data_IF_269470305060
#
_entry.id   IF_269470305060
#
_cell.length_a   1.000
_cell.length_b   1.000
_cell.length_c   1.000
_cell.angle_alpha   90.00
_cell.angle_beta   90.00
_cell.angle_gamma   90.00
#
_symmetry.space_group_name_H-M   'P 1'
#
loop_
_entity.id
_entity.type
_entity.pdbx_description
1 polymer ?
#
# COMPACT_ATOMS: atom_id res chain seq x y z
N UNK A 1 2.57 18.07 13.08
CA UNK A 1 1.21 17.03 13.76
C UNK A 1 0.83 16.55 12.46
N UNK A 2 0.54 17.59 11.27
CA UNK A 2 -0.15 17.62 10.31
C UNK A 2 0.66 17.07 8.66
N UNK A 3 2.19 17.43 8.79
CA UNK A 3 2.74 16.81 8.25
C UNK A 3 3.23 15.51 7.46
N UNK A 4 2.83 14.70 8.65
CA UNK A 4 3.05 13.17 8.39
C UNK A 4 1.63 12.32 7.65
N UNK A 5 0.52 13.03 7.95
CA UNK A 5 -0.72 12.33 7.53
C UNK A 5 -0.89 13.24 5.83
N UNK A 6 -0.69 14.54 5.66
CA UNK A 6 -0.49 15.24 4.67
C UNK A 6 0.31 14.41 3.40
N UNK A 7 1.88 14.21 3.92
CA UNK A 7 2.70 13.28 3.16
C UNK A 7 2.17 11.76 2.68
N UNK A 8 1.96 10.95 3.69
CA UNK A 8 1.09 9.78 3.86
C UNK A 8 -0.32 9.90 2.36
N UNK A 9 -0.78 11.03 2.55
CA UNK A 9 -2.45 11.18 1.59
C UNK A 9 -1.52 11.45 -0.10
N UNK A 10 -0.27 12.35 0.35
CA UNK A 10 0.43 12.43 -1.08
C UNK A 10 0.78 11.42 -2.21
N UNK A 11 1.38 10.75 -1.46
CA UNK A 11 2.26 9.61 -1.99
C UNK A 11 0.70 8.10 -1.97
N UNK A 12 0.01 8.39 -1.36
CA UNK A 12 -0.82 7.04 -1.14
C UNK A 12 -2.31 6.87 -1.80
N UNK A 13 -2.86 8.48 -2.11
CA UNK A 13 -4.06 9.16 -2.41
C UNK A 13 -4.47 8.63 -3.47
N UNK A 14 -4.07 7.50 -4.55
CA UNK A 14 -5.13 7.15 -5.53
C UNK A 14 -5.55 6.02 -5.07
N UNK A 15 -5.00 4.97 -4.26
CA UNK A 15 -5.55 4.28 -3.97
C UNK A 15 -5.75 3.83 -1.98
N UNK A 16 -5.10 5.15 -1.49
CA UNK A 16 -5.33 4.69 0.28
C UNK A 16 -6.13 6.29 0.77
N UNK A 17 -6.92 6.32 1.34
CA UNK A 17 -8.10 6.93 2.67
C UNK A 17 -7.15 7.28 3.46
N UNK A 18 -6.65 8.90 4.09
CA UNK A 18 -6.12 9.10 5.27
C UNK A 18 -7.05 9.97 5.87
N UNK A 19 -7.21 9.09 6.76
CA UNK A 19 -8.67 9.58 7.78
C UNK A 19 -7.72 10.36 9.68
N UNK A 20 -8.29 11.72 10.04
CA UNK A 20 -7.75 11.95 11.64
C UNK A 20 -8.59 11.87 12.65
N UNK A 21 -8.58 11.10 13.57
CA UNK A 21 -9.82 11.13 14.41
C UNK A 21 -9.44 11.65 15.58
N UNK A 22 -10.17 12.16 16.72
CA UNK A 22 -10.27 12.82 17.65
C UNK A 22 -9.67 11.71 18.70
N UNK A 23 -8.56 11.93 19.78
CA UNK A 23 -7.85 11.16 20.73
C UNK A 23 -9.21 9.97 21.36
N UNK A 24 -10.39 10.79 21.42
CA UNK A 24 -11.26 9.34 22.24
C UNK A 24 -12.54 8.98 21.16
N UNK A 25 -12.07 8.95 19.75
CA UNK A 25 -12.85 8.65 19.41
C UNK A 25 -12.92 7.18 18.65
N UNK A 26 -13.84 6.16 18.78
CA UNK A 26 -13.70 4.78 18.32
C UNK A 26 -13.68 5.32 16.62
N UNK A 27 -12.51 4.25 16.10
CA UNK A 27 -12.15 4.12 14.69
C UNK A 27 -13.26 3.08 13.99
N UNK A 28 -14.51 3.90 13.46
CA UNK A 28 -15.38 3.25 12.68
C UNK A 28 -15.81 3.51 11.42
N UNK A 29 -15.57 2.42 10.50
CA UNK A 29 -16.32 2.55 8.84
C UNK A 29 -17.61 1.70 8.99
N UNK A 30 -18.59 2.86 8.42
CA UNK A 30 -19.83 2.27 8.24
C UNK A 30 -20.15 2.08 6.62
N UNK A 31 -20.30 1.16 6.68
CA UNK A 31 -21.27 0.17 4.79
C UNK A 31 -22.15 0.55 5.12
N UNK A 32 -22.92 1.47 4.06
CA UNK A 32 -24.13 1.48 3.94
C UNK A 32 -24.82 0.09 3.66
N UNK A 33 -24.03 -0.46 2.68
CA UNK A 33 -24.84 -1.84 1.56
C UNK A 33 -23.61 -2.72 1.77
N UNK A 34 -24.04 -4.01 2.07
CA UNK A 34 -23.41 -5.25 1.94
C UNK A 34 -23.44 -5.40 0.50
N UNK A 35 -22.69 -5.95 -0.08
CA UNK A 35 -22.39 -6.55 -1.38
C UNK A 35 -23.61 -7.02 -1.81
N UNK A 36 -23.56 -8.50 -0.77
CA UNK A 36 -24.80 -9.07 -1.00
C UNK A 36 -26.50 -8.80 -0.97
N UNK A 37 -26.56 -7.25 -0.24
CA UNK A 37 -27.75 -6.69 0.05
C UNK A 37 -27.92 -6.15 -1.38
N UNK A 38 -26.84 -5.54 -2.28
CA UNK A 38 -27.06 -4.63 -3.64
C UNK A 38 -27.29 -6.22 -4.63
N UNK A 39 -26.56 -6.91 -4.83
CA UNK A 39 -26.80 -8.12 -5.97
C UNK A 39 -28.06 -8.77 -5.34
N UNK A 40 -29.05 -8.94 -4.45
CA UNK A 40 -30.03 -9.06 -4.49
C UNK A 40 -30.81 -8.28 -4.65
N UNK A 41 -30.81 -6.99 -4.39
CA UNK A 41 -31.42 -6.21 -4.80
C UNK A 41 -31.33 -5.67 -6.23
N UNK A 42 -30.65 -5.65 -7.11
CA UNK A 42 -30.57 -6.55 -8.73
C UNK A 42 -31.11 -7.07 -9.55
N UNK A 43 -31.36 -8.06 -8.45
CA UNK A 43 -31.73 -9.67 -9.21
C UNK A 43 -33.75 -9.46 -8.76
N UNK A 44 -33.91 -8.50 -7.90
CA UNK A 44 -35.65 -8.45 -6.81
C UNK A 44 -35.93 -7.12 -8.31
N UNK A 45 -35.19 -6.70 -9.11
CA UNK A 45 -35.72 -5.72 -10.05
C UNK A 45 -36.62 -6.90 -11.07
N UNK A 46 -37.67 -6.48 -11.83
CA UNK A 46 -38.78 -7.34 -12.34
C UNK A 46 -39.13 -6.22 -13.20
N UNK A 47 -39.29 -6.66 -14.70
CA UNK A 47 -40.57 -5.73 -15.49
C UNK A 47 -42.18 -6.18 -14.44
N UNK A 48 -42.76 -5.12 -14.17
CA UNK A 48 -44.30 -5.27 -13.69
C UNK A 48 -45.40 -5.22 -14.16
N UNK A 49 -46.32 -5.47 -13.73
CA UNK A 49 -47.37 -4.49 -14.38
C UNK A 49 -47.66 -3.29 -13.48
N UNK A 50 -48.59 -2.48 -13.85
CA UNK A 50 -49.24 -1.31 -13.48
C UNK A 50 -50.07 -1.59 -11.78
N UNK A 51 -50.33 -1.53 -10.73
CA UNK A 51 -50.49 -1.98 -10.14
C UNK A 51 -50.51 -3.07 -8.61
N UNK A 52 -48.78 -3.60 -9.69
CA UNK A 52 -48.60 -4.91 -8.66
C UNK A 52 -48.11 -4.41 -7.31
N UNK A 53 -48.14 -5.78 -6.26
CA UNK A 53 -47.61 -5.61 -5.38
C UNK A 53 -45.84 -6.12 -5.00
N UNK A 54 -44.81 -5.35 -4.74
CA UNK A 54 -43.91 -5.69 -4.78
C UNK A 54 -43.16 -6.10 -3.63
N UNK A 55 -42.04 -6.77 -3.31
CA UNK A 55 -41.63 -7.04 -1.89
C UNK A 55 -41.02 -5.93 -2.01
N UNK A 56 -40.85 -5.36 -0.80
CA UNK A 56 -39.35 -4.32 -0.60
C UNK A 56 -38.37 -5.06 0.05
N UNK A 57 -37.07 -4.87 -0.15
CA UNK A 57 -36.18 -5.75 0.31
C UNK A 57 -35.33 -4.37 1.54
N UNK A 58 -34.42 -5.05 2.59
CA UNK A 58 -33.85 -4.20 3.16
C UNK A 58 -32.57 -4.45 3.38
N UNK A 59 -32.23 -2.95 3.03
CA UNK A 59 -30.67 -2.83 3.00
C UNK A 59 -29.60 -3.08 4.53
N UNK A 60 -29.53 -3.85 4.33
CA UNK A 60 -28.45 -4.62 5.56
C UNK A 60 -27.09 -4.20 5.08
N UNK A 61 -26.54 -3.02 6.00
CA UNK A 61 -25.34 -2.71 5.93
C UNK A 61 -23.88 -3.17 7.27
N UNK A 62 -22.97 -3.02 7.56
CA UNK A 62 -22.64 -3.36 8.60
C UNK A 62 -20.61 -2.45 8.78
N UNK A 63 -20.89 -2.30 10.09
CA UNK A 63 -19.60 -1.43 10.89
C UNK A 63 -18.68 -2.57 10.96
N UNK A 64 -17.37 -1.89 10.26
CA UNK A 64 -16.04 -2.32 10.67
C UNK A 64 -15.30 -1.53 11.81
N UNK A 65 -15.18 -2.29 13.32
CA UNK A 65 -14.50 -1.36 14.13
C UNK A 65 -13.12 -1.38 13.44
N UNK A 66 -11.99 -0.50 13.88
CA UNK A 66 -10.50 -0.73 13.59
C UNK A 66 -10.09 -0.34 14.73
N UNK A 67 -9.39 -1.18 15.93
CA UNK A 67 -8.22 -1.05 16.70
C UNK A 67 -7.08 -0.14 16.53
N UNK A 68 -6.95 1.19 16.75
CA UNK A 68 -5.58 1.64 16.92
C UNK A 68 -4.55 1.23 17.24
N UNK A 69 -3.25 1.39 17.17
CA UNK A 69 -1.87 0.81 17.35
C UNK A 69 -1.04 2.21 18.21
N UNK A 70 -0.70 2.00 19.34
CA UNK A 70 0.25 3.11 19.76
C UNK A 70 1.90 2.58 19.37
N UNK A 71 2.37 3.41 18.57
CA UNK A 71 4.03 3.21 17.96
C UNK A 71 4.55 4.67 18.19
N UNK A 72 5.90 4.19 19.09
CA UNK A 72 6.45 4.93 19.43
C UNK A 72 7.93 5.26 18.93
N UNK A 73 8.62 5.84 18.93
CA UNK A 73 9.94 6.32 18.34
C UNK A 73 10.69 7.12 18.66
N UNK A 74 12.13 6.51 19.52
CA UNK A 74 12.75 6.94 20.43
C UNK A 74 14.16 8.05 19.59
N UNK A 75 14.65 8.92 20.05
CA UNK A 75 15.94 9.13 19.60
C UNK A 75 16.73 10.16 20.82
N UNK A 76 18.36 9.43 21.18
CA UNK A 76 18.87 10.83 21.90
C UNK A 76 19.93 11.46 21.18
N UNK A 77 19.71 12.69 21.85
CA UNK A 77 20.76 13.52 21.29
C UNK A 77 22.34 14.17 22.26
N UNK A 78 23.00 13.54 22.35
CA UNK A 78 24.20 14.51 23.43
C UNK A 78 24.43 15.73 23.35
N UNK A 79 24.33 16.55 24.51
CA UNK A 79 24.80 17.97 24.49
C UNK A 79 26.27 18.09 23.66
N UNK A 80 26.82 17.38 23.53
CA UNK A 80 28.32 17.63 22.75
C UNK A 80 27.68 17.94 21.55
N UNK A 81 27.30 16.91 20.74
CA UNK A 81 26.73 16.71 19.16
C UNK A 81 25.75 18.26 19.13
N UNK A 82 25.13 18.62 19.70
CA UNK A 82 24.15 19.72 19.43
C UNK A 82 25.20 20.82 19.49
N UNK A 83 25.97 21.47 20.37
CA UNK A 83 26.96 22.42 20.62
C UNK A 83 28.03 22.61 19.36
N UNK A 84 28.36 21.08 18.99
CA UNK A 84 29.78 21.16 18.59
C UNK A 84 28.93 21.37 16.43
N UNK A 85 27.33 21.64 16.33
CA UNK A 85 26.43 21.46 15.14
C UNK A 85 26.76 20.54 14.23
N UNK A 86 27.03 18.84 14.87
CA UNK A 86 27.00 17.94 14.20
C UNK A 86 25.82 18.04 13.63
N UNK A 87 24.78 17.92 14.37
CA UNK A 87 23.48 17.43 14.18
C UNK A 87 22.29 18.53 14.87
N UNK A 88 21.74 18.55 13.68
CA UNK A 88 20.45 19.90 13.75
C UNK A 88 18.97 19.55 14.36
N UNK A 89 17.92 20.47 15.23
CA UNK A 89 16.95 19.49 15.28
C UNK A 89 16.11 19.55 13.65
N UNK A 90 16.75 20.15 13.19
CA UNK A 90 15.86 20.16 12.10
C UNK A 90 15.80 18.78 11.10
N UNK A 91 17.61 18.28 10.98
CA UNK A 91 17.71 17.07 10.83
C UNK A 91 17.15 15.58 10.63
N UNK A 92 17.03 15.91 12.15
CA UNK A 92 16.24 15.32 13.17
C UNK A 92 14.88 14.61 12.54
N UNK A 93 14.11 16.11 12.82
CA UNK A 93 12.45 15.78 12.78
C UNK A 93 12.57 15.21 10.98
N UNK A 94 13.44 15.50 10.27
CA UNK A 94 13.17 14.81 9.01
C UNK A 94 13.20 13.21 8.82
N UNK A 95 14.42 12.69 9.82
CA UNK A 95 14.70 11.03 9.69
C UNK A 95 13.78 10.94 10.37
N UNK A 96 12.78 11.43 11.59
CA UNK A 96 11.90 10.72 12.05
C UNK A 96 10.68 10.45 11.26
N UNK A 97 10.64 11.73 10.57
CA UNK A 97 9.75 11.83 9.75
C UNK A 97 9.35 10.78 8.33
N UNK A 98 10.63 10.70 7.98
CA UNK A 98 10.87 9.38 6.88
C UNK A 98 10.57 8.23 8.05
N UNK A 99 10.96 7.76 9.28
CA UNK A 99 10.71 6.76 9.72
C UNK A 99 9.31 6.20 9.99
N UNK A 100 8.98 7.42 10.24
CA UNK A 100 6.98 7.15 10.35
C UNK A 100 6.27 6.72 8.87
N UNK A 101 7.33 7.66 7.87
CA UNK A 101 6.51 7.25 6.25
C UNK A 101 7.01 5.68 6.20
N UNK A 102 8.15 5.23 6.43
CA UNK A 102 8.66 3.35 6.15
C UNK A 102 7.54 2.71 7.09
N UNK A 103 6.92 2.88 8.48
CA UNK A 103 6.46 2.33 9.00
C UNK A 103 4.91 2.25 8.47
N UNK A 104 4.53 3.40 7.77
CA UNK A 104 2.98 3.36 7.68
C UNK A 104 2.72 2.56 6.31
N UNK A 105 3.76 2.50 5.59
CA UNK A 105 4.05 2.10 4.31
C UNK A 105 4.26 0.26 4.63
N UNK A 106 4.94 0.07 5.42
CA UNK A 106 4.88 -1.38 6.01
C UNK A 106 3.69 -1.96 6.33
N UNK A 107 2.93 -1.33 7.07
CA UNK A 107 1.56 -1.76 7.59
C UNK A 107 0.31 -1.29 6.32
N UNK A 108 0.95 -0.82 5.73
CA UNK A 108 -0.74 -0.47 4.62
C UNK A 108 0.01 -1.88 3.44
N UNK A 109 1.37 -2.60 3.41
CA UNK A 109 1.40 -3.40 2.75
C UNK A 109 1.21 -4.35 3.20
N UNK A 110 1.47 -4.82 4.71
CA UNK A 110 1.40 -5.84 5.16
C UNK A 110 -0.77 -5.87 5.19
N UNK A 111 -1.53 -4.75 4.91
CA UNK A 111 -2.71 -4.48 5.35
C UNK A 111 -3.31 -5.31 3.58
N UNK A 112 -2.92 -4.72 2.78
CA UNK A 112 -2.83 -5.34 1.21
C UNK A 112 -2.81 -6.57 1.30
N UNK A 113 -1.56 -6.95 1.75
CA UNK A 113 -1.19 -8.49 1.53
C UNK A 113 -2.19 -9.61 2.49
N UNK A 114 -2.12 -9.24 3.64
CA UNK A 114 -3.66 -9.68 4.61
C UNK A 114 -4.71 -9.97 3.47
N UNK A 115 -5.35 -8.72 3.41
CA UNK A 115 -6.46 -8.93 2.44
C UNK A 115 -6.73 -9.17 1.08
N UNK A 116 -5.77 -9.67 0.39
CA UNK A 116 -5.05 -10.05 -0.93
C UNK A 116 -5.34 -11.62 -0.30
N UNK A 117 -4.69 -11.90 0.81
CA UNK A 117 -4.48 -12.95 1.01
C UNK A 117 -6.28 -13.98 1.12
N UNK A 118 -6.42 -13.27 1.68
CA UNK A 118 -8.26 -13.35 2.18
C UNK A 118 -9.20 -13.39 1.48
N UNK A 119 -8.84 -12.90 0.01
CA UNK A 119 -9.75 -12.73 -1.10
C UNK A 119 -10.34 -14.08 -1.45
N UNK A 120 -11.61 -14.00 -2.15
CA UNK A 120 -12.10 -15.08 -2.94
C UNK A 120 -10.32 -15.59 -3.93
N UNK A 121 -10.62 -16.62 -4.02
CA UNK A 121 -9.48 -17.73 -5.05
C UNK A 121 -9.69 -17.30 -6.48
N UNK A 122 -10.96 -16.68 -6.59
CA UNK A 122 -10.36 -16.03 -8.01
C UNK A 122 -10.14 -14.89 -8.66
N UNK A 123 -9.90 -14.12 -7.28
CA UNK A 123 -9.18 -12.77 -7.02
C UNK A 123 -7.83 -12.79 -6.88
N UNK A 124 -6.83 -14.36 -6.63
CA UNK A 124 -5.67 -14.47 -6.30
C UNK A 124 -5.24 -15.41 -7.82
N UNK A 125 -3.97 -14.95 -8.12
CA UNK A 125 -3.31 -15.89 -8.73
C UNK A 125 -2.07 -15.73 -8.56
N UNK A 126 -1.34 -17.18 -8.86
CA UNK A 126 0.34 -17.30 -8.70
C UNK A 126 0.34 -17.89 -9.81
N UNK A 127 1.31 -17.49 -10.91
CA UNK A 127 1.73 -17.75 -11.77
C UNK A 127 2.99 -16.83 -12.26
N UNK A 128 3.56 -17.51 -13.21
CA UNK A 128 4.76 -16.99 -13.97
C UNK A 128 6.03 -17.73 -13.18
N UNK A 129 6.71 -18.56 -13.90
CA UNK A 129 8.47 -18.81 -13.48
C UNK A 129 9.80 -18.11 -14.04
N UNK A 130 10.23 -17.25 -13.31
CA UNK A 130 11.31 -16.57 -13.18
C UNK A 130 10.77 -15.09 -13.57
N UNK A 131 11.63 -13.79 -14.81
CA UNK A 131 10.58 -12.98 -14.89
C UNK A 131 9.14 -12.96 -15.99
N UNK A 132 8.73 -13.85 -16.08
CA UNK A 132 7.54 -13.67 -16.85
C UNK A 132 6.30 -13.38 -16.15
N UNK A 133 5.43 -12.33 -16.63
CA UNK A 133 4.21 -12.42 -16.21
C UNK A 133 3.01 -13.26 -17.26
N UNK A 134 2.14 -14.00 -16.54
CA UNK A 134 1.21 -14.33 -17.53
C UNK A 134 0.37 -13.32 -17.93
N UNK A 135 0.21 -12.61 -19.09
CA UNK A 135 -0.72 -11.54 -19.58
C UNK A 135 -2.55 -12.03 -18.90
N UNK A 136 -2.82 -12.98 -19.79
CA UNK A 136 -4.27 -13.57 -19.45
C UNK A 136 -4.71 -13.34 -18.20
N UNK A 137 -3.78 -13.80 -17.32
CA UNK A 137 -4.38 -14.31 -15.50
C UNK A 137 -4.38 -12.87 -15.55
N UNK A 138 -3.35 -11.90 -15.54
CA UNK A 138 -3.60 -10.72 -15.04
C UNK A 138 -4.80 -9.78 -16.20
N UNK A 139 -5.09 -9.99 -17.44
CA UNK A 139 -6.30 -9.27 -17.68
C UNK A 139 -8.03 -9.80 -16.97
N UNK A 140 -7.53 -10.99 -16.90
CA UNK A 140 -8.64 -11.84 -16.14
C UNK A 140 -8.99 -10.88 -15.11
N UNK A 141 -7.83 -10.39 -13.70
CA UNK A 141 -8.18 -9.97 -12.67
C UNK A 141 -8.40 -8.40 -13.01
N UNK A 142 -7.61 -7.82 -13.90
CA UNK A 142 -8.24 -6.23 -14.61
C UNK A 142 -9.61 -6.42 -14.52
N UNK A 143 -10.51 -7.01 -15.68
CA UNK A 143 -11.76 -7.26 -15.85
C UNK A 143 -12.52 -7.81 -14.37
N UNK A 144 -12.13 -8.39 -13.07
CA UNK A 144 -12.55 -8.84 -12.32
C UNK A 144 -12.78 -6.92 -11.05
N UNK A 145 -11.45 -6.85 -11.14
CA UNK A 145 -11.45 -5.37 -10.41
C UNK A 145 -12.40 -4.53 -11.71
N UNK A 146 -12.60 -4.01 -12.84
CA UNK A 146 -13.22 -3.22 -13.30
C UNK A 146 -14.65 -3.38 -13.23
N UNK A 147 -15.19 -4.48 -13.18
CA UNK A 147 -16.90 -4.88 -12.31
C UNK A 147 -17.24 -4.17 -10.72
N UNK A 148 -16.06 -3.33 -10.14
CA UNK A 148 -16.18 -3.18 -8.56
C UNK A 148 -15.70 -1.45 -9.17
N UNK A 149 -15.22 -1.37 -9.97
CA UNK A 149 -14.40 1.02 -10.26
C UNK A 149 -13.14 0.83 -11.73
N UNK A 150 -12.41 1.98 -10.93
CA UNK A 150 -11.15 1.71 -11.79
C UNK A 150 -10.61 1.18 -11.43
N UNK A 151 -9.64 0.15 -12.15
CA UNK A 151 -8.59 -0.69 -12.23
C UNK A 151 -7.14 0.16 -11.82
N UNK A 152 -6.24 -0.08 -10.57
CA UNK A 152 -4.92 0.67 -10.91
C UNK A 152 -4.48 -0.52 -10.21
N UNK A 153 -2.95 -0.78 -10.70
CA UNK A 153 -2.49 -1.77 -10.39
C UNK A 153 -1.33 -0.94 -9.50
N UNK A 154 -0.99 -2.15 -8.23
CA UNK A 154 0.23 -1.80 -7.34
C UNK A 154 1.30 -2.39 -7.89
N UNK A 155 2.47 -2.00 -7.82
CA UNK A 155 3.53 -2.89 -7.27
C UNK A 155 5.05 -2.16 -7.10
N UNK A 156 5.67 -3.30 -6.90
CA UNK A 156 7.36 -2.86 -6.63
C UNK A 156 7.95 -2.48 -7.98
N UNK A 157 9.32 -1.85 -8.15
CA UNK A 157 9.92 -1.44 -9.49
C UNK A 157 10.04 -2.66 -10.51
N UNK A 158 10.72 -3.70 -9.64
CA UNK A 158 10.94 -4.69 -10.24
C UNK A 158 9.68 -5.59 -10.61
N UNK A 159 8.67 -5.66 -10.61
CA UNK A 159 7.50 -6.35 -11.07
C UNK A 159 7.16 -5.42 -12.18
N UNK A 160 6.59 -3.91 -12.01
CA UNK A 160 6.33 -3.09 -13.10
C UNK A 160 7.50 -3.16 -14.19
N UNK A 161 8.69 -3.29 -13.84
CA UNK A 161 9.21 -3.32 -15.15
C UNK A 161 8.76 -4.68 -16.12
N UNK A 162 8.85 -5.42 -14.92
CA UNK A 162 8.26 -7.00 -16.01
C UNK A 162 7.24 -6.89 -16.75
N UNK A 163 6.02 -6.08 -16.37
CA UNK A 163 4.74 -5.40 -17.21
C UNK A 163 5.47 -5.01 -18.82
N UNK A 164 6.43 -4.18 -18.96
CA UNK A 164 6.90 -3.96 -20.19
C UNK A 164 7.28 -4.50 -21.22
N UNK A 165 7.55 -6.31 -20.46
CA UNK A 165 8.33 -6.88 -21.53
C UNK A 165 7.17 -7.77 -21.60
N UNK A 166 5.92 -7.51 -21.41
CA UNK A 166 4.52 -8.70 -22.31
C UNK A 166 4.74 -8.56 -23.60
N UNK A 167 4.61 -9.33 -23.90
CA UNK A 167 4.39 -9.39 -25.57
C UNK A 167 2.79 -9.21 -25.56
N UNK A 168 2.75 -8.23 -26.80
CA UNK A 168 1.25 -7.48 -27.10
C UNK A 168 1.34 -5.81 -26.39
N UNK A 169 2.36 -5.79 -25.87
CA UNK A 169 2.31 -4.19 -24.56
C UNK A 169 3.42 -3.06 -25.14
N UNK A 170 4.32 -4.03 -25.86
CA UNK A 170 5.54 -3.43 -26.44
C UNK A 170 5.73 -4.01 -28.25
N UNK A 171 4.90 -4.26 -28.84
CA UNK A 171 5.22 -4.95 -30.11
C UNK A 171 4.82 -3.57 -31.35
N UNK A 172 6.69 -3.09 -31.22
CA UNK A 172 7.01 -2.68 -32.78
C UNK A 172 6.60 -1.15 -32.89
N UNK A 173 5.70 -0.38 -31.75
CA UNK A 173 5.02 0.52 -31.79
C UNK A 173 4.67 1.26 -30.80
N UNK A 174 5.55 1.56 -30.23
CA UNK A 174 5.65 2.03 -28.75
C UNK A 174 5.87 3.36 -29.05
N UNK A 175 4.27 4.11 -28.50
CA UNK A 175 3.98 5.33 -28.35
C UNK A 175 5.28 6.22 -27.77
N UNK A 176 5.33 7.32 -28.63
CA UNK A 176 6.83 8.52 -27.87
C UNK A 176 6.77 8.59 -26.37
N UNK A 177 5.23 8.50 -26.12
CA UNK A 177 5.18 8.47 -24.69
C UNK A 177 5.49 7.54 -23.18
N UNK A 178 5.21 6.37 -23.59
CA UNK A 178 5.21 5.35 -23.51
C UNK A 178 7.03 5.29 -23.54
N UNK A 179 7.87 5.22 -24.45
CA UNK A 179 9.10 5.33 -24.39
C UNK A 179 10.05 6.30 -23.35
N UNK A 180 9.20 7.44 -23.16
CA UNK A 180 9.51 8.54 -22.47
C UNK A 180 9.63 8.34 -20.84
N UNK A 181 8.42 7.77 -20.88
CA UNK A 181 7.98 7.02 -19.10
C UNK A 181 8.83 5.68 -18.79
N UNK A 182 9.11 5.20 -19.56
CA UNK A 182 9.99 3.98 -19.79
C UNK A 182 11.36 4.88 -19.81
N UNK A 183 12.09 5.28 -20.22
CA UNK A 183 13.54 6.67 -19.63
C UNK A 183 13.61 7.17 -18.52
N UNK A 184 12.70 7.61 -17.93
CA UNK A 184 12.11 8.17 -16.89
C UNK A 184 12.25 7.36 -15.37
N UNK A 185 11.31 6.60 -15.46
CA UNK A 185 10.73 5.80 -14.56
C UNK A 185 11.11 4.18 -14.40
N UNK A 186 11.61 3.93 -15.39
CA UNK A 186 11.92 2.31 -16.28
C UNK A 186 11.03 1.41 -16.07
N UNK A 187 9.67 2.01 -16.48
CA UNK A 187 8.63 0.97 -16.71
C UNK A 187 7.44 2.00 -17.03
N UNK A 188 6.58 1.44 -17.48
CA UNK A 188 5.09 2.02 -18.48
C UNK A 188 4.23 2.79 -17.44
N UNK A 189 3.67 4.01 -17.55
CA UNK A 189 2.92 4.13 -17.00
C UNK A 189 1.60 4.11 -16.62
N UNK A 190 1.58 3.61 -17.60
CA UNK A 190 -0.24 2.54 -18.25
C UNK A 190 -0.16 1.26 -19.03
N UNK A 191 -0.79 0.15 -18.38
CA UNK A 191 -1.24 -1.31 -18.75
C UNK A 191 -1.91 -0.95 -19.17
N UNK A 192 -2.11 -1.62 -20.67
CA UNK A 192 -3.64 -1.60 -21.60
C UNK A 192 -4.75 -0.87 -20.94
N UNK A 193 -4.30 0.55 -20.44
CA UNK A 193 -5.37 2.12 -19.74
C UNK A 193 -5.75 1.76 -18.29
N UNK A 194 -4.46 0.79 -18.08
CA UNK A 194 -4.25 0.86 -16.22
C UNK A 194 -3.64 1.45 -15.66
N UNK A 195 -3.52 2.69 -15.14
CA UNK A 195 -2.53 3.34 -14.18
C UNK A 195 -1.51 2.11 -13.31
N UNK A 196 -0.20 2.38 -13.59
CA UNK A 196 0.74 1.72 -12.61
C UNK A 196 0.86 2.80 -11.81
N UNK A 197 0.96 2.28 -9.89
CA UNK A 197 1.55 3.28 -9.00
C UNK A 197 2.56 2.39 -8.34
N UNK A 198 3.55 2.46 -8.53
CA UNK A 198 4.73 2.24 -7.40
C UNK A 198 4.57 1.97 -5.95
N UNK A 199 5.22 1.02 -4.95
CA UNK A 199 4.79 0.82 -4.04
C UNK A 199 6.69 0.68 -3.41
N UNK A 200 6.88 2.08 -3.04
CA UNK A 200 8.25 2.00 -2.12
C UNK A 200 8.74 0.80 -1.54
N UNK A 201 9.97 0.36 -1.63
CA UNK A 201 10.69 -0.64 -1.13
C UNK A 201 11.19 -0.27 -0.07
N UNK A 202 11.90 -0.33 1.04
CA UNK A 202 13.13 -0.04 2.09
C UNK A 202 14.38 -1.35 1.92
N UNK A 203 15.06 -0.62 1.72
CA UNK A 203 16.34 -1.59 2.25
C UNK A 203 16.91 -1.42 3.64
N UNK A 204 16.85 -2.89 4.11
CA UNK A 204 17.34 -3.90 5.63
C UNK A 204 18.59 -3.88 5.28
N UNK A 205 19.56 -2.64 5.67
CA UNK A 205 21.14 -3.70 5.71
C UNK A 205 21.65 -4.41 6.75
N UNK A 206 21.89 -5.32 6.94
CA UNK A 206 22.62 -6.20 7.99
C UNK A 206 24.11 -5.88 7.69
N UNK A 207 24.49 -5.12 8.53
CA UNK A 207 25.92 -4.60 8.90
C UNK A 207 26.99 -5.96 8.75
N UNK A 208 26.66 -7.22 9.37
CA UNK A 208 27.21 -7.91 9.89
C UNK A 208 27.77 -9.02 8.85
N UNK A 209 26.75 -8.84 7.67
CA UNK A 209 26.75 -9.62 6.55
C UNK A 209 26.90 -8.92 5.00
N UNK A 210 26.94 -7.86 5.30
CA UNK A 210 26.95 -7.49 4.18
C UNK A 210 25.80 -7.65 2.57
N UNK A 211 25.32 -8.34 3.26
CA UNK A 211 23.92 -8.31 2.49
C UNK A 211 23.23 -7.71 2.44
N UNK A 212 22.25 -6.85 1.19
CA UNK A 212 21.04 -5.93 1.28
C UNK A 212 20.14 -6.97 0.82
N UNK A 213 18.92 -6.60 2.09
CA UNK A 213 18.04 -7.44 2.30
C UNK A 213 16.45 -6.10 1.90
N UNK A 214 15.47 -6.87 1.18
CA UNK A 214 14.48 -5.46 1.15
C UNK A 214 13.02 -5.71 1.84
N UNK A 215 12.88 -5.15 2.68
CA UNK A 215 12.00 -5.13 3.81
C UNK A 215 9.88 -6.02 3.26
N UNK A 216 10.21 -5.57 1.89
CA UNK A 216 9.29 -6.65 1.09
C UNK A 216 9.92 -7.31 0.03
N UNK A 217 9.33 -8.50 -0.19
CA UNK A 217 9.46 -9.40 -0.96
C UNK A 217 8.67 -8.90 -2.15
N UNK A 218 9.24 -8.87 -3.86
CA UNK A 218 9.00 -8.05 -4.77
C UNK A 218 8.44 -8.99 -5.92
N UNK A 219 7.47 -9.76 -4.93
CA UNK A 219 6.71 -10.84 -6.09
C UNK A 219 5.53 -10.77 -6.22
N UNK A 220 4.67 -9.60 -5.50
CA UNK A 220 3.06 -9.48 -5.84
C UNK A 220 3.05 -8.10 -6.53
N UNK A 221 1.38 -8.41 -6.68
CA UNK A 221 1.19 -6.97 -7.97
C UNK A 221 -0.55 -7.26 -7.45
N UNK A 222 -0.45 -6.12 -6.86
CA UNK A 222 -2.05 -5.77 -6.29
C UNK A 222 -2.76 -4.93 -7.46
N UNK A 223 -4.09 -5.35 -7.73
CA UNK A 223 -5.17 -4.31 -8.73
C UNK A 223 -6.44 -4.62 -7.93
N UNK A 224 -6.19 -2.82 -7.44
CA UNK A 224 -7.40 -2.17 -6.36
C UNK A 224 -8.02 -1.21 -7.79
N UNK A 225 -9.14 -1.40 -7.31
CA UNK A 225 -10.25 -0.03 -7.53
C UNK A 225 -10.26 1.24 -7.26
N UNK A 226 -9.36 2.04 -7.69
CA UNK A 226 -9.16 3.30 -7.29
C UNK A 226 -10.23 4.22 -6.55
N UNK A 227 -11.30 4.18 -7.61
CA UNK A 227 -12.95 5.31 -6.86
C UNK A 227 -12.72 4.63 -5.38
N UNK A 228 -12.49 3.53 -5.23
CA UNK A 228 -13.28 3.28 -3.95
C UNK A 228 -12.31 3.25 -2.53
N UNK A 229 -11.08 3.60 -2.91
CA UNK A 229 -10.03 3.60 -2.22
C UNK A 229 -10.21 3.13 -0.98
N UNK A 230 -9.86 1.77 -0.89
CA UNK A 230 -10.20 0.33 0.11
C UNK A 230 -9.37 0.22 1.18
N UNK A 231 -8.17 1.02 0.95
CA UNK A 231 -7.18 0.91 2.19
C UNK A 231 -7.72 2.56 3.07
N UNK A 232 -7.66 2.17 4.06
CA UNK A 232 -8.05 3.36 4.84
C UNK A 232 -6.83 3.44 5.79
N UNK A 233 -6.31 4.48 5.90
CA UNK A 233 -5.46 4.86 6.89
C UNK A 233 -5.84 5.96 8.09
N UNK A 234 -5.92 5.39 8.95
CA UNK A 234 -6.81 6.50 10.70
C UNK A 234 -5.60 6.80 11.71
N UNK A 235 -5.25 7.76 11.70
CA UNK A 235 -4.58 8.13 12.80
C UNK A 235 -5.08 9.38 14.26
N UNK A 236 -5.34 8.51 14.93
CA UNK A 236 -5.75 8.60 16.33
C UNK A 236 -5.38 9.94 17.13
N UNK A 237 -5.95 11.21 17.50
CA UNK A 237 -5.29 12.37 18.06
C UNK A 237 -4.35 12.94 17.78
N UNK A 238 -3.38 13.70 18.13
CA UNK A 238 -2.28 14.51 17.97
C UNK A 238 -0.78 13.52 18.31
N UNK A 239 0.28 13.69 17.25
CA UNK A 239 1.64 13.34 17.89
C UNK A 239 1.86 13.66 19.06
N UNK A 240 2.53 12.95 19.95
CA UNK A 240 2.52 13.27 21.61
C UNK A 240 4.36 13.22 21.36
N UNK A 241 5.22 14.15 21.66
CA UNK A 241 6.76 14.61 22.10
C UNK A 241 6.90 14.56 23.59
N UNK A 242 7.44 13.91 23.67
CA UNK A 242 8.21 13.91 24.96
C UNK A 242 9.37 14.03 24.94
N UNK A 243 10.14 15.11 26.27
CA UNK A 243 11.39 15.16 26.24
C UNK A 243 11.37 14.62 27.55
N UNK A 244 12.86 13.82 27.32
CA UNK A 244 13.54 13.59 28.80
C UNK A 244 14.61 13.78 29.11
N UNK A 245 15.21 14.41 29.86
CA UNK A 245 16.62 15.06 29.96
C UNK A 245 17.58 13.97 30.56
N UNK A 246 18.67 13.55 30.14
CA UNK A 246 19.66 12.55 30.91
C UNK A 246 20.20 13.45 32.03
N UNK A 247 21.08 12.58 33.05
CA UNK A 247 21.80 12.82 33.70
C UNK A 247 23.08 13.51 33.44
N UNK A 248 23.57 13.16 32.33
CA UNK A 248 24.88 12.77 31.51
C UNK A 248 24.35 14.07 30.79
N UNK A 249 23.63 14.84 30.74
CA UNK A 249 23.50 16.37 30.19
C UNK A 249 22.67 16.45 28.47
N UNK A 250 22.46 15.21 28.20
CA UNK A 250 21.83 15.06 27.14
C UNK A 250 20.36 14.94 26.94
N UNK A 251 19.83 15.12 25.64
CA UNK A 251 18.11 14.41 25.64
C UNK A 251 17.93 13.25 24.92
N UNK A 252 16.80 12.88 25.82
CA UNK A 252 15.93 11.84 24.87
C UNK A 252 14.76 12.71 24.61
N UNK A 253 14.45 12.04 23.10
CA UNK A 253 12.78 12.28 22.69
C UNK A 253 12.20 11.33 22.34
N UNK A 254 11.28 11.17 23.12
CA UNK A 254 10.01 10.33 22.62
C UNK A 254 8.62 10.78 22.08
N UNK A 255 8.73 10.01 20.42
CA UNK A 255 7.41 11.28 19.45
C UNK A 255 6.50 9.86 19.87
N UNK A 256 5.51 9.30 20.27
CA UNK A 256 4.32 8.63 20.40
C UNK A 256 3.36 9.15 18.92
N UNK A 257 2.73 8.37 18.43
CA UNK A 257 1.70 8.37 17.31
C UNK A 257 1.06 7.07 17.37
N UNK A 258 -0.66 7.29 17.50
CA UNK A 258 -1.72 6.61 17.29
C UNK A 258 -2.07 6.37 16.13
N UNK A 259 -1.91 5.35 15.44
CA UNK A 259 -2.54 4.65 13.86
C UNK A 259 -2.98 3.69 13.90
N UNK A 260 -4.16 3.09 12.73
CA UNK A 260 -4.28 2.03 12.32
C UNK A 260 -4.42 2.21 11.10
N UNK A 261 -4.10 1.04 10.00
CA UNK A 261 -4.37 1.02 9.08
C UNK A 261 -5.43 -0.55 8.55
N UNK A 262 -6.08 -0.16 7.70
CA UNK A 262 -7.18 -1.74 7.42
C UNK A 262 -7.51 -1.45 6.27
N UNK A 263 -8.04 -2.44 5.50
CA UNK A 263 -8.60 -2.26 4.46
C UNK A 263 -10.27 -3.02 4.32
N UNK A 264 -10.89 -1.64 3.78
CA UNK A 264 -12.28 -2.17 3.92
C UNK A 264 -12.49 -2.79 2.31
N UNK A 265 -13.95 -3.82 1.92
CA UNK A 265 -13.80 -4.41 0.51
C UNK A 265 -13.26 -5.06 0.14
N UNK A 266 -12.63 -6.18 1.18
CA UNK A 266 -11.26 -7.31 0.44
C UNK A 266 -11.74 -8.17 -0.47
N UNK A 267 -13.17 -8.35 -0.70
CA UNK A 267 -13.48 -8.60 -2.03
C UNK A 267 -13.18 -8.17 -3.48
N UNK A 268 -12.54 -7.18 -3.46
CA UNK A 268 -12.69 -5.64 -4.29
C UNK A 268 -11.07 -6.06 -4.91
N UNK A 269 -10.08 -6.62 -4.05
CA UNK A 269 -8.88 -6.05 -4.21
C UNK A 269 -8.36 -7.46 -5.17
N UNK A 270 -7.47 -8.10 -6.45
CA UNK A 270 -7.31 -8.66 -6.81
C UNK A 270 -5.34 -8.90 -6.83
N UNK A 271 -4.65 -9.92 -6.34
CA UNK A 271 -3.79 -10.04 -6.06
C UNK A 271 -2.93 -11.12 -7.44
N UNK A 272 -1.55 -10.70 -8.17
CA UNK A 272 -1.12 -11.31 -8.52
C UNK A 272 0.16 -12.01 -8.07
N UNK A 273 0.75 -12.68 -7.83
CA UNK A 273 1.67 -13.26 -7.33
C UNK A 273 2.51 -14.21 -8.26
N UNK A 274 4.19 -13.80 -8.58
CA UNK A 274 5.05 -14.48 -9.20
C UNK A 274 5.62 -15.43 -8.28
N UNK A 275 6.00 -16.82 -8.90
CA UNK A 275 6.02 -17.63 -8.41
C UNK A 275 7.72 -17.76 -7.86
N UNK A 276 8.55 -16.97 -8.36
CA UNK A 276 9.84 -16.67 -8.32
C UNK A 276 10.00 -15.41 -7.96
N UNK A 277 11.03 -15.14 -6.86
CA UNK A 277 11.14 -14.04 -6.40
C UNK A 277 12.73 -13.21 -7.35
N UNK A 278 12.32 -12.06 -7.70
CA UNK A 278 12.72 -10.91 -8.73
C UNK A 278 14.13 -11.08 -8.49
N UNK A 279 13.67 -10.07 -7.44
CA UNK A 279 15.15 -9.37 -6.31
C UNK A 279 15.79 -10.61 -5.29
N UNK A 280 15.97 -12.01 -5.57
CA UNK A 280 16.30 -13.16 -4.95
C UNK A 280 17.42 -12.27 -3.95
N UNK A 281 18.09 -12.98 -2.37
CA UNK A 281 18.46 -12.48 -1.31
C UNK A 281 19.60 -11.86 -2.44
N UNK A 282 20.05 -10.83 -2.66
CA UNK A 282 21.40 -10.37 -3.30
C UNK A 282 22.55 -10.70 -2.83
N UNK A 283 23.09 -12.04 -2.45
CA UNK A 283 24.36 -12.71 -1.88
C UNK A 283 25.52 -12.40 -2.51
N UNK A 284 26.14 -11.16 -2.37
CA UNK A 284 27.27 -10.84 -3.15
C UNK A 284 28.05 -11.82 -2.65
N UNK A 285 28.67 -12.65 -4.30
CA UNK A 285 29.12 -13.56 -4.34
C UNK A 285 30.91 -13.82 -3.69
N UNK A 286 31.18 -14.04 -2.50
CA UNK A 286 32.20 -14.70 -1.81
C UNK A 286 33.19 -14.87 -3.17
N UNK A 287 33.43 -14.07 -3.85
CA UNK A 287 34.80 -14.05 -4.88
C UNK A 287 35.73 -14.90 -4.03
N UNK A 288 35.98 -16.04 -3.93
CA UNK A 288 37.01 -16.86 -3.53
C UNK A 288 38.32 -16.56 -4.11
N UNK A 289 39.07 -15.73 -3.81
CA UNK A 289 40.68 -15.27 -4.08
C UNK A 289 41.58 -15.96 -2.49
N UNK A 290 41.79 -17.30 -2.86
CA UNK A 290 43.13 -17.74 -1.92
C UNK A 290 44.46 -17.23 -2.59
#
# INVERSE_FOLDING_TARGET
DEVVPMMVQDRTGDFAEVQTFPRNASIMYKIPMAEESRRRMYRAIKQGARGGVYKAFRLDGYTINVTPEIHTVGYAITLEELLTGQRTVQELVTVIADAWMEKIYEKVFLALSTAANAAPAANQVAAGVGNEIVNEYLDRLIAITRSYGNPVILGFPAQLRLLANVPGTITGYANPADMDDIRRQGYIGLYKGVPLVELPNYIISHPATGAIDFLFTENKLFIVPAGVRPVKVAFQGESHLEEVKQPTGGYEYHNHRIFAVTVLFKNHICSYESLTDIMGSWTGGSDGNS
#
